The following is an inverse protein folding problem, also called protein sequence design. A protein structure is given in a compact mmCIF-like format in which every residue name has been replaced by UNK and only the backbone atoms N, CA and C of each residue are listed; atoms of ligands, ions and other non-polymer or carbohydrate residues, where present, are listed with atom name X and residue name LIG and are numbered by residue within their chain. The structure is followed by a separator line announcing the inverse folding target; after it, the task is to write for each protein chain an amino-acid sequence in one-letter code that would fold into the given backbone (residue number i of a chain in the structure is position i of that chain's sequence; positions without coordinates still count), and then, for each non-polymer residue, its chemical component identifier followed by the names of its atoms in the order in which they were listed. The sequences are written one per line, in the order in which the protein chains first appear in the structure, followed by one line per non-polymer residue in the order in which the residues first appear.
data_IF_929472724283
#
_entry.id   IF_929472724283
#
_cell.length_a   1.000
_cell.length_b   1.000
_cell.length_c   1.000
_cell.angle_alpha   90.00
_cell.angle_beta   90.00
_cell.angle_gamma   90.00
#
_symmetry.space_group_name_H-M   'P 1'
#
loop_
_entity.id
_entity.type
_entity.pdbx_description
1 polymer ?
#
# COMPACT_ATOMS: atom_id res chain seq x y z
N UNK A 1 -2.65 28.83 11.57
CA UNK A 1 -1.93 28.17 10.25
C UNK A 1 -1.98 27.34 9.95
N UNK A 2 -3.30 26.70 9.06
CA UNK A 2 -3.49 25.48 8.53
C UNK A 2 -2.58 24.96 8.00
N UNK A 3 -1.71 23.42 8.27
CA UNK A 3 -0.55 23.06 7.62
C UNK A 3 -1.20 21.94 7.17
N UNK A 4 -2.40 21.90 5.79
CA UNK A 4 -2.36 20.74 5.45
C UNK A 4 -1.19 20.64 3.79
N UNK A 5 -0.63 19.89 3.78
CA UNK A 5 0.68 19.48 2.98
C UNK A 5 -0.66 19.26 1.27
N UNK A 6 -0.30 20.33 0.07
CA UNK A 6 -1.13 19.94 -1.29
C UNK A 6 -0.74 18.47 -1.47
N UNK A 7 -1.91 18.02 -1.97
CA UNK A 7 -1.78 16.64 -2.49
C UNK A 7 -1.52 17.07 -4.24
N UNK A 8 0.03 16.53 -4.60
CA UNK A 8 0.57 16.85 -5.51
C UNK A 8 -0.16 15.83 -6.56
N UNK A 9 -0.68 17.05 -7.15
CA UNK A 9 -1.24 16.97 -8.96
C UNK A 9 -0.38 16.76 -10.12
N UNK A 10 -0.32 16.30 -10.65
CA UNK A 10 0.50 15.47 -11.65
C UNK A 10 -0.06 15.89 -13.19
N UNK A 11 -0.33 17.02 -13.82
CA UNK A 11 -1.71 16.74 -14.91
C UNK A 11 -0.45 15.66 -15.97
N UNK A 12 0.66 15.80 -16.19
CA UNK A 12 1.49 14.72 -16.95
C UNK A 12 2.00 13.75 -16.82
N UNK A 13 1.29 12.78 -15.49
CA UNK A 13 1.46 11.47 -15.27
C UNK A 13 0.30 10.92 -16.13
N UNK A 14 0.83 9.98 -16.94
CA UNK A 14 -0.20 9.10 -17.58
C UNK A 14 -0.43 7.82 -17.02
N UNK A 15 -1.77 6.88 -16.42
CA UNK A 15 -1.49 5.80 -16.01
C UNK A 15 -0.83 4.64 -17.06
N UNK A 16 0.12 4.15 -17.08
CA UNK A 16 0.29 2.58 -17.82
C UNK A 16 -0.06 1.68 -17.70
N UNK A 17 -1.16 0.98 -18.51
CA UNK A 17 -1.82 -0.08 -18.13
C UNK A 17 -0.59 -1.50 -18.07
N UNK A 18 0.08 -1.76 -18.74
CA UNK A 18 0.99 -2.48 -18.99
C UNK A 18 2.49 -2.34 -18.54
N UNK A 19 3.23 -2.83 -17.47
CA UNK A 19 4.55 -2.31 -17.26
C UNK A 19 5.22 -3.00 -18.42
N UNK A 20 6.36 -1.94 -18.78
CA UNK A 20 7.07 -2.23 -20.25
C UNK A 20 8.04 -4.01 -19.88
N UNK A 21 8.50 -4.08 -18.09
CA UNK A 21 9.18 -5.30 -17.59
C UNK A 21 8.42 -6.09 -16.69
N UNK A 22 7.48 -7.12 -17.25
CA UNK A 22 6.65 -8.22 -15.90
C UNK A 22 7.48 -8.74 -14.53
N UNK A 23 7.96 -7.89 -14.23
CA UNK A 23 8.79 -7.30 -12.85
C UNK A 23 7.82 -7.79 -11.69
N UNK A 24 7.31 -9.12 -11.32
CA UNK A 24 6.12 -9.06 -9.86
C UNK A 24 7.84 -8.86 -8.87
N UNK A 25 7.31 -7.97 -7.71
CA UNK A 25 7.92 -7.46 -6.81
C UNK A 25 7.16 -8.42 -5.87
N UNK A 26 8.06 -8.40 -4.85
CA UNK A 26 7.55 -9.06 -3.32
C UNK A 26 7.67 -7.83 -2.29
N UNK A 27 6.26 -7.83 -2.04
CA UNK A 27 5.96 -6.65 -1.22
C UNK A 27 5.80 -7.52 0.37
N UNK A 28 6.45 -6.34 1.15
CA UNK A 28 6.82 -7.00 2.63
C UNK A 28 6.08 -6.24 3.58
N UNK A 29 5.04 -6.31 4.24
CA UNK A 29 4.70 -6.05 5.56
C UNK A 29 5.31 -6.45 6.65
N UNK A 30 5.86 -5.73 7.50
CA UNK A 30 7.07 -5.78 8.65
C UNK A 30 6.18 -5.29 9.83
N UNK A 31 5.34 -5.99 10.38
CA UNK A 31 5.50 -5.51 11.48
C UNK A 31 6.08 -6.50 13.20
N UNK A 32 6.38 -5.27 14.21
CA UNK A 32 6.61 -5.55 15.23
C UNK A 32 6.32 -6.65 15.92
N UNK A 33 7.02 -7.64 16.55
CA UNK A 33 6.18 -8.77 17.15
C UNK A 33 5.42 -8.22 18.02
N UNK A 34 5.32 -7.17 19.21
CA UNK A 34 4.83 -6.61 19.87
C UNK A 34 3.28 -6.26 19.64
N UNK A 35 3.48 -5.44 18.57
CA UNK A 35 2.12 -5.11 17.93
C UNK A 35 1.58 -6.11 17.20
N UNK A 36 2.26 -7.06 16.92
CA UNK A 36 0.84 -8.18 16.26
C UNK A 36 0.10 -8.91 17.25
N UNK A 37 0.52 -9.14 19.00
CA UNK A 37 -0.51 -9.18 19.80
C UNK A 37 -1.50 -8.44 19.87
N UNK A 38 -1.52 -7.17 19.20
CA UNK A 38 -2.58 -6.02 19.38
C UNK A 38 -3.80 -6.73 18.63
N UNK A 39 -5.15 -7.17 19.14
CA UNK A 39 -5.98 -7.24 18.33
C UNK A 39 -6.16 -5.95 17.09
N UNK A 40 -6.11 -4.78 17.42
CA UNK A 40 -6.45 -4.13 16.52
C UNK A 40 -5.29 -3.58 15.19
N UNK A 41 -4.10 -3.85 15.57
CA UNK A 41 -2.90 -4.50 14.64
C UNK A 41 -3.37 -5.23 13.65
N UNK A 42 -3.23 -6.18 14.21
CA UNK A 42 -3.99 -7.39 13.31
C UNK A 42 -4.79 -7.42 12.51
N UNK A 43 -6.25 -7.12 13.10
CA UNK A 43 -7.09 -6.56 12.38
C UNK A 43 -6.43 -5.69 10.59
N UNK A 44 -5.62 -4.92 11.01
CA UNK A 44 -5.60 -3.72 10.07
C UNK A 44 -4.13 -4.80 9.14
N UNK A 45 -3.63 -5.08 10.01
CA UNK A 45 -2.85 -6.36 8.99
C UNK A 45 -3.16 -7.03 7.76
N UNK A 46 -4.24 -7.75 8.57
CA UNK A 46 -5.39 -9.15 8.06
C UNK A 46 -5.98 -8.03 6.87
N UNK A 47 -6.69 -7.28 6.98
CA UNK A 47 -7.28 -6.07 6.20
C UNK A 47 -6.41 -5.75 5.14
N UNK A 48 -4.99 -5.41 5.14
CA UNK A 48 -4.23 -4.50 4.19
C UNK A 48 -3.95 -5.68 3.58
N UNK A 49 -3.49 -7.23 3.76
CA UNK A 49 -3.19 -8.50 3.09
C UNK A 49 -4.72 -8.86 2.10
N UNK A 50 -6.19 -9.07 2.79
CA UNK A 50 -6.40 -9.18 1.91
C UNK A 50 -6.59 -8.09 0.63
N UNK A 51 -6.64 -6.87 0.85
CA UNK A 51 -6.48 -5.80 -0.20
C UNK A 51 -5.69 -6.61 -1.63
N UNK A 52 -3.92 -6.66 -1.06
CA UNK A 52 -3.34 -6.97 -1.93
C UNK A 52 -3.54 -8.39 -2.37
N UNK A 53 -4.30 -9.10 -2.02
CA UNK A 53 -4.55 -10.42 -2.71
C UNK A 53 -5.83 -10.42 -3.92
N UNK A 54 -7.05 -9.22 -3.18
CA UNK A 54 -7.49 -9.61 -4.34
C UNK A 54 -7.71 -8.16 -5.67
N UNK A 55 -6.53 -7.48 -5.55
CA UNK A 55 -5.86 -6.45 -5.88
C UNK A 55 -4.98 -6.74 -7.09
N UNK A 56 -5.08 -7.39 -7.87
CA UNK A 56 -3.36 -7.63 -8.50
C UNK A 56 -3.56 -5.90 -9.96
N UNK A 57 -2.78 -5.65 -9.82
CA UNK A 57 -2.22 -4.12 -9.81
C UNK A 57 -1.75 -4.57 -11.24
#
# INVERSE_FOLDING_TARGET
MPGGCPERFYPQLQHIHKPACPVMRELWLVIHPDLRRSPRVRKVADALIAFFETGVI
#
